data_IF_495021304545
#
_entry.id   IF_495021304545
#
_cell.length_a   1.000
_cell.length_b   1.000
_cell.length_c   1.000
_cell.angle_alpha   90.00
_cell.angle_beta   90.00
_cell.angle_gamma   90.00
#
_symmetry.space_group_name_H-M   'P 1'
#
loop_
_entity.id
_entity.type
_entity.pdbx_description
1 polymer ?
#
# COMPACT_ATOMS: atom_id res chain seq x y z
N UNK A 1 5.14 30.34 -9.38
CA UNK A 1 6.02 29.35 -10.84
C UNK A 1 5.62 27.95 -11.21
N UNK A 2 5.74 28.05 -12.32
CA UNK A 2 4.86 27.42 -13.56
C UNK A 2 5.02 26.07 -13.22
N UNK A 3 4.43 24.87 -12.83
CA UNK A 3 4.38 23.64 -12.49
C UNK A 3 4.60 22.80 -13.26
N UNK A 4 5.68 21.64 -13.42
CA UNK A 4 6.36 21.41 -14.86
C UNK A 4 6.11 19.64 -14.73
N UNK A 5 5.49 18.90 -13.69
CA UNK A 5 5.03 17.76 -13.29
C UNK A 5 3.85 17.85 -12.52
N UNK A 6 2.99 17.06 -12.80
CA UNK A 6 1.70 16.65 -11.84
C UNK A 6 2.19 16.18 -10.49
N UNK A 7 3.12 15.46 -10.44
CA UNK A 7 3.95 15.07 -9.24
C UNK A 7 4.19 16.20 -7.99
N UNK A 8 4.43 17.41 -8.32
CA UNK A 8 4.32 18.93 -7.76
C UNK A 8 3.08 19.28 -7.15
N UNK A 9 2.30 18.85 -7.54
CA UNK A 9 1.12 19.12 -7.36
C UNK A 9 0.21 18.43 -5.59
N UNK A 10 1.21 16.75 -5.89
CA UNK A 10 0.78 16.20 -4.61
C UNK A 10 1.15 16.75 -3.50
N UNK A 11 0.63 16.92 -2.83
CA UNK A 11 0.64 17.64 -1.47
C UNK A 11 0.27 19.28 -1.04
N UNK A 12 0.51 19.70 -1.96
CA UNK A 12 0.43 21.17 -2.22
C UNK A 12 -1.24 21.13 -2.27
N UNK A 13 -2.00 20.91 -2.96
CA UNK A 13 -3.38 20.61 -3.00
C UNK A 13 -3.87 19.48 -2.58
N UNK A 14 -5.18 19.65 -1.40
CA UNK A 14 -5.56 18.14 -0.55
C UNK A 14 -7.19 18.35 -1.73
N UNK A 15 -7.79 17.47 -1.70
CA UNK A 15 -8.95 17.52 -2.40
C UNK A 15 -9.66 16.12 -1.71
N UNK A 16 -10.83 15.94 -1.53
CA UNK A 16 -11.61 15.08 -0.88
C UNK A 16 -12.91 15.34 -1.88
N UNK A 17 -13.36 14.38 -3.28
CA UNK A 17 -14.29 14.57 -4.48
C UNK A 17 -15.58 13.39 -3.14
N UNK A 18 -16.29 13.44 -3.58
CA UNK A 18 -17.54 12.58 -3.94
C UNK A 18 -18.24 12.27 -4.77
N UNK A 19 -18.08 11.32 -5.68
CA UNK A 19 -19.15 11.14 -6.77
C UNK A 19 -19.78 9.63 -6.64
N UNK A 20 -20.43 9.42 -7.67
CA UNK A 20 -20.99 8.24 -7.82
C UNK A 20 -20.18 6.81 -8.00
N UNK A 21 -18.91 6.93 -8.44
CA UNK A 21 -17.83 6.34 -8.88
C UNK A 21 -17.14 5.72 -7.00
N UNK A 22 -17.73 5.95 -6.06
CA UNK A 22 -17.55 5.70 -4.67
C UNK A 22 -17.84 4.87 -4.35
N UNK A 23 -18.97 4.72 -4.90
CA UNK A 23 -19.43 3.38 -4.52
C UNK A 23 -19.64 2.11 -4.94
N UNK A 24 -18.42 2.05 -6.03
CA UNK A 24 -17.19 1.34 -6.40
C UNK A 24 -16.11 1.08 -5.17
N UNK A 25 -16.27 1.52 -4.33
CA UNK A 25 -15.53 1.33 -2.97
C UNK A 25 -16.22 0.22 -2.12
N UNK A 26 -17.16 0.22 -1.79
CA UNK A 26 -18.23 -0.57 -1.40
C UNK A 26 -18.35 -2.02 -2.47
N UNK A 27 -18.41 -1.92 -3.74
CA UNK A 27 -18.98 -2.88 -4.52
C UNK A 27 -17.75 -3.74 -4.96
N UNK A 28 -16.58 -2.71 -5.46
CA UNK A 28 -15.76 -3.31 -6.15
C UNK A 28 -14.72 -4.45 -5.33
N UNK A 29 -13.42 -4.49 -5.91
CA UNK A 29 -12.64 -5.33 -5.16
C UNK A 29 -11.74 -4.74 -4.62
N UNK A 30 -10.79 -5.50 -3.84
CA UNK A 30 -9.21 -4.48 -2.87
C UNK A 30 -8.73 -3.79 -4.05
N UNK A 31 -8.53 -3.81 -4.88
CA UNK A 31 -7.58 -2.87 -6.31
C UNK A 31 -7.92 -1.73 -5.77
N UNK A 32 -9.51 -1.30 -5.91
CA UNK A 32 -10.33 0.04 -5.85
C UNK A 32 -9.90 0.57 -4.63
N UNK A 33 -10.15 0.06 -3.48
CA UNK A 33 -9.80 0.21 -2.27
C UNK A 33 -8.50 0.62 -1.76
N UNK A 34 -7.44 -0.29 -2.20
CA UNK A 34 -6.21 0.30 -2.05
C UNK A 34 -5.72 1.56 -2.92
N UNK A 35 -6.09 1.64 -4.06
CA UNK A 35 -6.00 2.45 -4.69
C UNK A 35 -6.53 3.95 -4.42
N UNK A 36 -7.53 3.95 -3.43
CA UNK A 36 -8.12 5.07 -2.95
C UNK A 36 -7.72 5.47 -1.48
N UNK A 37 -6.82 4.46 -0.82
CA UNK A 37 -6.41 4.47 0.39
C UNK A 37 -4.78 5.11 -0.15
N UNK A 38 -4.37 4.57 -1.21
CA UNK A 38 -3.39 5.30 -1.99
C UNK A 38 -3.08 6.76 -2.34
N UNK A 39 -4.33 7.35 -2.98
CA UNK A 39 -4.11 8.78 -3.31
C UNK A 39 -4.67 9.62 -2.37
N UNK A 40 -5.42 9.13 -1.04
CA UNK A 40 -5.55 9.87 0.03
C UNK A 40 -4.22 10.63 1.26
N UNK A 41 -3.40 8.99 1.28
CA UNK A 41 -2.32 9.23 2.10
C UNK A 41 -1.23 9.62 1.17
N UNK A 42 -1.39 9.74 -0.47
CA UNK A 42 -0.11 10.21 -1.26
C UNK A 42 -0.34 11.79 -0.77
N UNK A 43 -1.79 12.84 -0.68
CA UNK A 43 -1.58 13.63 -0.77
C UNK A 43 -1.86 14.27 0.68
N UNK A 44 -1.34 13.85 1.81
CA UNK A 44 -1.10 13.55 3.29
C UNK A 44 0.33 13.61 3.49
N UNK A 45 1.12 12.64 2.72
CA UNK A 45 2.56 12.54 3.12
C UNK A 45 3.34 11.88 1.57
N UNK A 46 4.04 13.22 0.68
CA UNK A 46 4.44 13.31 -0.48
C UNK A 46 5.60 12.47 -0.29
N UNK A 47 6.13 11.79 1.09
CA UNK A 47 7.41 10.33 0.88
C UNK A 47 6.19 9.13 0.69
N UNK A 48 5.37 9.09 0.67
CA UNK A 48 4.75 7.44 0.82
C UNK A 48 4.07 8.17 -1.33
N UNK A 49 3.98 9.08 -1.92
CA UNK A 49 3.90 8.65 -2.88
C UNK A 49 5.40 8.75 -3.98
N UNK A 50 6.14 9.10 -3.34
CA UNK A 50 7.73 8.68 -3.98
C UNK A 50 7.57 6.88 -3.87
N UNK A 51 7.58 6.73 -2.26
CA UNK A 51 7.30 4.97 -2.10
C UNK A 51 6.73 4.24 -3.34
N UNK A 52 5.33 4.47 -3.51
CA UNK A 52 4.59 4.20 -4.35
C UNK A 52 5.40 4.67 -5.78
N UNK A 53 5.91 5.47 -6.26
CA UNK A 53 6.66 5.36 -7.26
C UNK A 53 8.00 4.64 -7.68
N UNK A 54 8.50 4.30 -6.38
CA UNK A 54 9.55 3.44 -6.54
C UNK A 54 9.70 1.87 -6.38
N UNK A 55 8.29 1.76 -5.60
CA UNK A 55 7.99 0.09 -5.56
C UNK A 55 7.41 -0.25 -7.13
N UNK A 56 6.85 0.68 -7.34
CA UNK A 56 6.29 0.43 -9.23
C UNK A 56 7.63 -0.43 -10.23
N UNK A 57 8.33 0.62 -10.43
CA UNK A 57 10.27 0.24 -11.01
C UNK A 57 10.43 -0.90 -10.25
N UNK A 58 10.86 -0.70 -8.94
CA UNK A 58 11.12 -2.07 -8.31
C UNK A 58 10.33 -3.56 -9.21
N UNK A 59 9.22 -3.88 -8.59
CA UNK A 59 8.04 -4.72 -9.28
C UNK A 59 8.48 -4.93 -10.94
N UNK A 60 8.50 -3.80 -11.68
CA UNK A 60 9.21 -3.77 -13.22
C UNK A 60 10.20 -4.31 -13.23
N UNK A 61 10.84 -4.16 -12.54
CA UNK A 61 12.78 -4.28 -12.60
C UNK A 61 12.70 -6.06 -12.44
N UNK A 62 12.02 -6.31 -11.37
CA UNK A 62 12.08 -7.96 -10.76
C UNK A 62 11.11 -8.94 -11.73
N UNK A 63 10.33 -8.04 -12.38
CA UNK A 63 9.45 -9.00 -13.55
C UNK A 63 10.17 -9.59 -14.69
N UNK A 64 10.63 -8.13 -15.27
CA UNK A 64 11.77 -8.09 -16.25
C UNK A 64 13.08 -9.87 -16.31
N UNK A 65 13.58 -9.12 -14.84
CA UNK A 65 14.49 -10.24 -14.66
C UNK A 65 13.94 -11.84 -14.23
N UNK A 66 13.00 -11.71 -13.94
CA UNK A 66 12.13 -13.20 -13.44
C UNK A 66 11.72 -13.84 -14.94
N UNK A 67 11.62 -12.82 -15.75
CA UNK A 67 11.64 -13.55 -17.61
C UNK A 67 12.53 -13.69 -18.42
N UNK A 68 14.33 -13.44 -18.07
CA UNK A 68 15.08 -14.06 -17.91
C UNK A 68 14.88 -15.77 -18.15
N UNK A 69 15.46 -16.54 -19.23
CA UNK A 69 15.81 -18.18 -19.41
C UNK A 69 16.62 -18.11 -18.09
N UNK A 70 17.43 -17.68 -17.29
CA UNK A 70 18.17 -17.83 -16.52
C UNK A 70 18.53 -16.70 -15.61
N UNK A 71 17.50 -16.67 -14.56
CA UNK A 71 17.78 -15.34 -13.80
C UNK A 71 18.98 -15.35 -12.67
N UNK A 72 19.43 -14.21 -12.76
CA UNK A 72 20.43 -13.96 -11.49
C UNK A 72 20.10 -13.44 -10.14
N UNK A 73 20.23 -14.54 -10.01
CA UNK A 73 19.43 -14.68 -8.19
C UNK A 73 20.28 -13.91 -6.91
N UNK A 74 21.82 -13.59 -7.36
CA UNK A 74 22.28 -12.50 -6.53
C UNK A 74 21.36 -11.68 -6.47
N UNK A 75 20.70 -10.87 -8.26
CA UNK A 75 20.25 -9.69 -8.37
C UNK A 75 18.81 -9.51 -7.63
N UNK A 76 18.41 -10.66 -7.95
CA UNK A 76 16.68 -10.97 -6.98
C UNK A 76 16.97 -11.13 -5.92
N UNK A 77 18.31 -11.27 -4.99
CA UNK A 77 18.16 -10.87 -3.29
C UNK A 77 18.45 -9.98 -3.19
N UNK A 78 19.08 -8.46 -3.88
CA UNK A 78 19.27 -7.14 -4.29
C UNK A 78 17.60 -6.67 -4.08
N UNK A 79 17.19 -7.00 -5.47
CA UNK A 79 15.72 -6.58 -5.09
C UNK A 79 14.74 -6.69 -4.85
N UNK A 80 14.82 -8.29 -3.81
CA UNK A 80 13.90 -8.65 -2.90
C UNK A 80 14.05 -7.68 -1.43
N UNK A 81 15.62 -7.51 -1.77
CA UNK A 81 15.72 -6.45 -0.33
C UNK A 81 15.27 -4.92 -0.29
N UNK A 82 15.14 -4.48 -1.08
CA UNK A 82 14.66 -3.19 -1.62
C UNK A 82 13.28 -3.01 -1.94
N UNK A 83 12.49 -3.99 -2.42
CA UNK A 83 11.20 -4.01 -2.31
C UNK A 83 10.67 -4.75 -0.89
N UNK A 84 10.91 -5.49 -0.12
CA UNK A 84 10.77 -5.71 1.25
C UNK A 84 10.60 -3.92 2.15
N UNK A 85 12.16 -3.53 1.73
CA UNK A 85 12.10 -2.56 2.43
C UNK A 85 11.23 -1.29 1.97
N UNK A 86 10.58 -0.89 1.15
CA UNK A 86 9.56 0.09 0.62
C UNK A 86 8.10 -0.26 0.87
N UNK A 87 8.28 -1.78 0.35
CA UNK A 87 6.48 -2.12 1.03
C UNK A 87 6.57 -2.35 2.78
N UNK A 88 7.48 -2.60 3.36
CA UNK A 88 7.57 -2.39 4.95
C UNK A 88 6.79 -0.97 5.05
N UNK A 89 7.30 0.37 4.45
CA UNK A 89 6.70 1.49 4.71
C UNK A 89 5.91 1.91 4.74
N UNK A 90 5.54 1.47 3.12
CA UNK A 90 3.85 1.45 2.44
C UNK A 90 2.78 0.75 3.35
N UNK A 91 3.11 0.14 3.78
CA UNK A 91 2.14 -1.09 5.01
C UNK A 91 2.01 -0.52 5.69
N UNK A 92 3.20 0.08 6.58
CA UNK A 92 3.16 0.95 7.89
C UNK A 92 1.97 1.94 7.84
N UNK A 93 1.93 2.85 6.51
CA UNK A 93 1.87 4.37 6.29
C UNK A 93 -0.15 3.55 5.85
N UNK A 94 -0.35 2.50 4.98
CA UNK A 94 -1.19 2.05 5.31
C UNK A 94 -2.55 1.94 6.74
N UNK A 95 -1.55 0.78 7.33
CA UNK A 95 -2.28 0.28 8.89
C UNK A 95 -2.45 1.37 9.81
N UNK A 96 -1.56 2.27 10.03
CA UNK A 96 -1.97 3.35 10.38
C UNK A 96 -2.74 4.36 10.21
N UNK A 97 -2.88 4.11 8.52
CA UNK A 97 -4.30 5.36 7.58
C UNK A 97 -5.49 4.88 8.39
N UNK A 98 -5.63 3.61 8.11
CA UNK A 98 -7.10 2.65 8.24
C UNK A 98 -7.13 2.87 9.61
N UNK A 99 -6.35 2.43 10.52
CA UNK A 99 -6.69 2.27 11.65
C UNK A 99 -7.29 4.22 12.12
N UNK A 100 -6.86 4.77 12.06
CA UNK A 100 -7.65 6.28 12.42
C UNK A 100 -8.67 6.57 12.09
N UNK A 101 -8.82 5.91 10.22
CA UNK A 101 -9.76 6.91 10.00
C UNK A 101 -11.15 5.62 9.73
N UNK A 102 -10.63 4.00 10.21
CA UNK A 102 -11.96 3.44 10.47
C UNK A 102 -12.51 3.48 12.10
N UNK A 103 -11.76 4.20 12.76
CA UNK A 103 -11.97 4.96 14.36
C UNK A 103 -13.36 5.83 13.89
N UNK A 104 -13.06 6.57 12.99
CA UNK A 104 -14.05 7.82 12.95
C UNK A 104 -14.72 7.57 12.06
N UNK A 105 -14.95 6.78 11.36
CA UNK A 105 -15.88 5.97 10.11
C UNK A 105 -17.14 4.95 11.08
N UNK A 106 -16.32 4.30 11.92
CA UNK A 106 -17.20 3.86 12.76
C UNK A 106 -18.06 4.76 13.97
N UNK A 107 -17.52 5.56 14.24
CA UNK A 107 -18.49 6.52 14.93
C UNK A 107 -19.66 7.56 13.98
N UNK A 108 -19.16 7.54 12.86
CA UNK A 108 -19.84 8.37 11.89
C UNK A 108 -21.07 7.48 11.43
N UNK A 109 -20.87 5.76 11.31
CA UNK A 109 -21.45 5.08 10.88
C UNK A 109 -22.77 4.34 11.99
N UNK A 110 -22.22 4.44 13.48
CA UNK A 110 -23.12 4.54 14.57
C UNK A 110 -24.22 5.91 14.73
N UNK A 111 -23.49 6.87 14.58
CA UNK A 111 -24.68 8.02 13.99
C UNK A 111 -25.86 8.20 13.23
N UNK A 112 -25.56 7.88 11.67
CA UNK A 112 -26.30 7.65 11.14
C UNK A 112 -27.46 6.43 10.84
N UNK A 113 -26.86 5.30 11.47
CA UNK A 113 -27.65 4.10 11.21
C UNK A 113 -28.45 3.84 12.79
N UNK A 114 -28.03 5.10 13.79
CA UNK A 114 -29.09 5.07 14.99
C UNK A 114 -28.40 3.93 15.74
N UNK A 115 -27.35 3.52 15.56
CA UNK A 115 -26.48 2.91 16.32
C UNK A 115 -27.33 0.74 16.26
N UNK A 116 -27.39 0.90 14.92
CA UNK A 116 -28.42 -0.38 14.64
C UNK A 116 -27.09 -1.03 13.91
N UNK A 117 -26.16 -0.37 12.96
CA UNK A 117 -25.31 -1.25 12.63
C UNK A 117 -23.59 -0.74 12.82
N UNK A 118 -22.92 -1.35 13.01
CA UNK A 118 -21.25 -1.65 13.49
C UNK A 118 -20.86 -1.69 12.29
N UNK A 119 -19.54 -0.58 12.13
CA UNK A 119 -18.55 -0.34 10.65
C UNK A 119 -17.22 -0.73 11.71
N UNK A 120 -16.90 -1.80 10.77
CA UNK A 120 -15.10 -2.66 10.96
C UNK A 120 -14.52 -2.39 9.88
N UNK A 121 -13.53 -1.61 9.71
CA UNK A 121 -12.34 -1.01 8.90
C UNK A 121 -10.96 -2.13 9.53
N UNK A 122 -10.70 -3.26 8.64
CA UNK A 122 -9.32 -3.81 8.65
C UNK A 122 -8.35 -4.10 7.61
N UNK A 123 -7.19 -4.08 7.99
CA UNK A 123 -6.18 -3.61 7.03
C UNK A 123 -5.75 -4.99 6.69
N UNK A 124 -5.92 -6.08 5.65
CA UNK A 124 -5.48 -7.23 5.47
C UNK A 124 -3.83 -6.90 4.50
N UNK A 125 -2.64 -7.24 4.98
CA UNK A 125 -1.61 -7.17 4.23
C UNK A 125 -1.46 -8.63 4.04
N UNK A 126 0.06 -8.91 2.51
CA UNK A 126 0.25 -10.03 2.01
C UNK A 126 1.07 -10.73 3.49
N UNK A 127 1.80 -10.52 4.60
CA UNK A 127 2.16 -10.84 5.50
C UNK A 127 1.08 -10.81 6.84
N UNK A 128 -0.25 -10.83 6.62
CA UNK A 128 -1.13 -10.87 7.37
C UNK A 128 -1.35 -9.61 8.15
N UNK A 129 -1.49 -9.56 9.53
CA UNK A 129 -2.00 -8.55 10.37
C UNK A 129 -0.63 -7.84 10.43
N UNK A 130 -0.85 -6.63 10.28
CA UNK A 130 0.32 -5.51 10.93
C UNK A 130 -0.10 -4.51 11.86
N UNK A 131 -1.17 -4.01 12.33
CA UNK A 131 -1.71 -3.29 13.35
C UNK A 131 -0.71 -3.66 14.61
N UNK A 132 0.11 -2.05 14.67
CA UNK A 132 0.90 -1.70 15.33
C UNK A 132 2.02 -2.24 15.64
N UNK A 133 2.61 -2.99 14.36
CA UNK A 133 4.22 -3.20 14.01
C UNK A 133 4.83 -2.32 13.41
N UNK A 134 5.84 -2.04 13.58
CA UNK A 134 6.46 -1.27 12.88
C UNK A 134 7.23 -1.01 11.52
N UNK A 135 7.84 -0.53 11.07
CA UNK A 135 8.00 -0.81 9.90
C UNK A 135 9.23 -1.84 9.82
N UNK A 136 9.92 -1.82 10.56
CA UNK A 136 11.36 -3.09 10.69
C UNK A 136 10.33 -4.61 10.71
N UNK A 137 9.63 -4.13 11.30
CA UNK A 137 9.01 -5.96 12.11
C UNK A 137 8.48 -6.47 10.84
N UNK A 138 7.42 -5.57 9.79
CA UNK A 138 6.92 -6.12 8.46
C UNK A 138 7.95 -5.91 7.61
N UNK A 139 9.07 -5.48 7.59
CA UNK A 139 10.25 -5.88 6.65
C UNK A 139 10.46 -7.02 6.98
N UNK A 140 11.10 -7.54 7.96
CA UNK A 140 11.17 -8.87 8.69
C UNK A 140 10.57 -9.80 8.10
N UNK A 141 8.67 -9.79 8.33
CA UNK A 141 8.05 -10.57 7.70
C UNK A 141 8.03 -10.95 5.89
N UNK A 142 8.17 -9.19 5.50
CA UNK A 142 8.24 -9.58 3.79
C UNK A 142 9.56 -9.91 3.31
N UNK A 143 10.70 -10.03 3.98
CA UNK A 143 11.72 -10.26 3.85
C UNK A 143 11.79 -12.37 3.96
N UNK A 144 11.50 -12.33 5.00
CA UNK A 144 11.24 -13.92 4.74
C UNK A 144 10.42 -14.80 3.94
N UNK A 145 9.44 -13.85 3.46
CA UNK A 145 7.88 -14.50 2.65
C UNK A 145 8.59 -14.53 0.94
N UNK A 146 9.52 -13.42 0.65
CA UNK A 146 10.35 -13.40 -0.39
C UNK A 146 11.11 -14.12 -0.27
N UNK A 147 12.11 -15.18 0.43
CA UNK A 147 13.02 -15.89 0.28
C UNK A 147 12.69 -17.08 0.14
N UNK A 148 11.26 -17.37 0.97
CA UNK A 148 10.42 -18.80 0.70
C UNK A 148 10.11 -18.96 -0.50
N UNK A 149 9.95 -17.66 -1.42
CA UNK A 149 9.03 -17.98 -2.89
C UNK A 149 10.14 -17.83 -3.67
N UNK A 150 12.05 -17.39 -3.33
CA UNK A 150 12.56 -17.60 -4.33
C UNK A 150 13.03 -18.89 -4.00
N UNK A 151 12.97 -19.74 -3.32
CA UNK A 151 13.39 -21.39 -2.85
C UNK A 151 12.86 -22.16 -3.79
N UNK A 152 11.52 -22.24 -4.10
CA UNK A 152 10.65 -22.09 -4.78
C UNK A 152 11.07 -22.11 -6.42
N UNK A 153 11.31 -21.30 -7.21
CA UNK A 153 12.08 -21.21 -8.38
C UNK A 153 13.21 -22.29 -8.60
N UNK A 154 14.40 -22.44 -7.51
CA UNK A 154 15.29 -23.34 -7.72
C UNK A 154 14.78 -24.95 -7.28
N UNK A 155 13.85 -25.44 -7.94
CA UNK A 155 12.90 -26.55 -7.84
C UNK A 155 12.72 -27.04 -9.30
#
# INVERSE_FOLDING_TARGET
MPVRRNSELVGRFRVVYFGPEYLGLVKEGPKQRRRNTDILISQLRPRYFSALSDLKKIVESKNALLKMERPNTAMLEIINEKLASISSELIAYRSAYLEKTGALAREIQREISGGREELEVRYLSCVGEVTGLEPGEIKEKLSRRLEEVLSLIHI
#
